data_IF_390451899999
#
_entry.id   IF_390451899999
#
_cell.length_a   1.000
_cell.length_b   1.000
_cell.length_c   1.000
_cell.angle_alpha   90.00
_cell.angle_beta   90.00
_cell.angle_gamma   90.00
#
_symmetry.space_group_name_H-M   'P 1'
#
loop_
_entity.id
_entity.type
_entity.pdbx_description
1 polymer ?
#
# COMPACT_ATOMS: atom_id res chain seq x y z
N UNK A 1 7.38 11.87 -12.75
CA UNK A 1 8.07 10.76 -11.68
C UNK A 1 6.83 10.33 -11.34
N UNK A 2 6.39 9.19 -11.24
CA UNK A 2 5.28 7.94 -11.66
C UNK A 2 5.31 7.05 -9.88
N UNK A 3 4.83 7.01 -9.29
CA UNK A 3 4.78 5.86 -8.15
C UNK A 3 3.74 5.10 -8.18
N UNK A 4 4.34 3.74 -8.65
CA UNK A 4 3.45 2.40 -8.39
C UNK A 4 2.53 2.32 -7.09
N UNK A 5 1.46 2.70 -6.86
CA UNK A 5 1.36 2.06 -5.45
C UNK A 5 -0.19 1.47 -5.63
N UNK A 6 -0.28 -0.24 -4.92
CA UNK A 6 -1.57 -0.96 -5.37
C UNK A 6 -2.21 -1.12 -4.35
N UNK A 7 -3.70 -0.59 -4.64
CA UNK A 7 -4.54 0.35 -3.85
C UNK A 7 -5.16 -1.32 -3.56
N UNK A 8 -4.64 -1.76 -2.13
CA UNK A 8 -5.27 -3.00 -1.40
C UNK A 8 -6.96 -2.99 -1.30
N UNK A 9 -7.32 -1.88 -1.63
CA UNK A 9 -9.04 -1.68 -1.07
C UNK A 9 -9.05 -2.56 -2.59
N UNK A 10 -9.32 -1.88 -3.33
CA UNK A 10 -9.53 -2.20 -4.68
C UNK A 10 -8.92 -3.77 -4.87
N UNK A 11 -8.16 -4.05 -4.42
CA UNK A 11 -7.43 -5.33 -4.39
C UNK A 11 -8.30 -6.44 -4.12
N UNK A 12 -9.06 -6.56 -2.69
CA UNK A 12 -9.67 -6.78 -2.40
C UNK A 12 -11.25 -7.11 -2.53
N UNK A 13 -11.65 -5.90 -3.30
CA UNK A 13 -12.92 -6.21 -3.90
C UNK A 13 -13.15 -6.42 -5.66
N UNK A 14 -11.52 -6.79 -6.23
CA UNK A 14 -11.83 -6.82 -7.24
C UNK A 14 -10.89 -8.36 -7.37
N UNK A 15 -10.81 -9.22 -6.20
CA UNK A 15 -9.90 -10.40 -5.71
C UNK A 15 -11.66 -11.30 -6.02
N UNK A 16 -12.67 -10.91 -4.71
CA UNK A 16 -14.02 -10.96 -4.92
C UNK A 16 -14.63 -11.56 -6.07
N UNK A 17 -14.47 -10.34 -7.04
CA UNK A 17 -15.46 -10.74 -7.95
C UNK A 17 -14.95 -11.22 -9.32
N UNK A 18 -13.44 -11.80 -9.00
CA UNK A 18 -13.05 -12.33 -9.97
C UNK A 18 -12.29 -13.97 -9.34
N UNK A 19 -12.84 -14.50 -7.91
CA UNK A 19 -12.53 -15.37 -7.31
C UNK A 19 -13.77 -16.01 -7.78
N UNK A 20 -14.94 -15.96 -8.42
CA UNK A 20 -16.39 -17.02 -8.86
C UNK A 20 -15.89 -17.12 -10.29
N UNK A 21 -15.35 -16.56 -10.56
CA UNK A 21 -15.27 -17.22 -12.11
C UNK A 21 -13.91 -17.93 -12.48
N UNK A 22 -12.61 -17.41 -12.21
CA UNK A 22 -10.97 -18.47 -12.53
C UNK A 22 -11.17 -19.18 -11.88
N UNK A 23 -11.58 -19.62 -10.49
CA UNK A 23 -11.35 -20.88 -9.75
C UNK A 23 -12.70 -21.85 -9.66
N UNK A 24 -13.26 -22.11 -10.60
CA UNK A 24 -14.28 -22.70 -10.72
C UNK A 24 -13.99 -23.87 -11.79
N UNK A 25 -13.01 -23.66 -12.53
CA UNK A 25 -12.05 -24.60 -13.24
C UNK A 25 -11.15 -25.76 -12.50
N UNK A 26 -11.38 -25.19 -11.25
CA UNK A 26 -10.37 -26.51 -10.19
C UNK A 26 -11.46 -26.86 -9.54
N UNK A 27 -10.71 -28.56 -9.36
CA UNK A 27 -12.04 -29.82 -8.98
C UNK A 27 -11.86 -29.26 -7.25
N UNK A 28 -12.88 -29.78 -6.91
CA UNK A 28 -12.99 -29.81 -5.74
C UNK A 28 -12.17 -30.92 -4.60
N UNK A 29 -12.14 -32.08 -5.53
CA UNK A 29 -10.63 -33.16 -5.10
C UNK A 29 -9.65 -33.14 -5.90
N UNK A 30 -8.49 -32.94 -5.83
CA UNK A 30 -7.59 -33.31 -6.73
C UNK A 30 -6.57 -34.51 -6.27
N UNK A 31 -6.75 -35.00 -7.21
CA UNK A 31 -6.27 -36.98 -7.20
C UNK A 31 -4.72 -37.06 -7.81
N UNK A 32 -5.00 -36.14 -9.23
CA UNK A 32 -3.31 -36.83 -9.84
C UNK A 32 -2.36 -35.60 -9.78
N UNK A 33 -1.47 -35.66 -9.87
CA UNK A 33 -0.37 -34.89 -10.28
C UNK A 33 -0.21 -33.78 -11.35
N UNK A 34 -1.03 -34.32 -12.47
CA UNK A 34 -1.66 -33.27 -12.91
C UNK A 34 -2.53 -32.27 -13.25
N UNK A 35 -3.19 -32.51 -12.29
CA UNK A 35 -4.46 -31.60 -11.74
C UNK A 35 -3.74 -31.16 -10.42
N UNK A 36 -2.93 -31.56 -9.64
CA UNK A 36 -2.01 -30.13 -8.94
C UNK A 36 -1.43 -29.06 -9.71
N UNK A 37 -1.00 -30.09 -10.98
CA UNK A 37 0.08 -28.85 -11.67
C UNK A 37 -1.08 -27.53 -12.44
N UNK A 38 -2.16 -28.11 -12.84
CA UNK A 38 -3.01 -27.62 -13.65
C UNK A 38 -3.35 -25.89 -12.50
N UNK A 39 -4.06 -27.06 -11.39
CA UNK A 39 -4.53 -26.00 -10.22
C UNK A 39 -3.52 -25.11 -9.86
N UNK A 40 -2.18 -25.28 -9.58
CA UNK A 40 -1.08 -24.62 -9.22
C UNK A 40 -1.08 -23.44 -10.30
N UNK A 41 -1.24 -23.62 -11.66
CA UNK A 41 -0.94 -22.90 -12.50
C UNK A 41 -2.67 -22.03 -12.64
N UNK A 42 -3.57 -22.24 -12.07
CA UNK A 42 -4.67 -21.75 -12.79
C UNK A 42 -4.74 -20.77 -11.49
N UNK A 43 -4.37 -21.04 -10.26
CA UNK A 43 -4.34 -19.97 -9.55
C UNK A 43 -3.41 -18.98 -9.19
N UNK A 44 -2.14 -19.14 -10.20
CA UNK A 44 -0.95 -18.24 -10.55
C UNK A 44 -1.17 -17.38 -11.50
N UNK A 45 -1.94 -17.56 -12.52
CA UNK A 45 -2.51 -16.98 -13.48
C UNK A 45 -3.43 -16.18 -12.81
N UNK A 46 -4.45 -16.49 -12.29
CA UNK A 46 -5.43 -15.93 -11.58
C UNK A 46 -4.71 -14.84 -10.38
N UNK A 47 -3.93 -15.38 -9.23
CA UNK A 47 -3.26 -13.90 -8.94
C UNK A 47 -2.24 -12.69 -9.91
N UNK A 48 -1.53 -13.46 -11.10
CA UNK A 48 -1.31 -12.82 -11.78
C UNK A 48 -1.97 -11.47 -12.59
N UNK A 49 -3.54 -12.03 -12.85
CA UNK A 49 -4.88 -10.97 -13.62
C UNK A 49 -4.60 -10.14 -12.48
N UNK A 50 -5.20 -10.54 -10.98
CA UNK A 50 -6.01 -9.31 -10.24
C UNK A 50 -4.64 -8.62 -9.74
N UNK A 51 -3.47 -8.68 -9.77
CA UNK A 51 -2.20 -8.02 -9.43
C UNK A 51 -2.01 -6.96 -10.72
N UNK A 52 -2.15 -7.48 -11.84
CA UNK A 52 -1.77 -6.25 -13.06
C UNK A 52 -2.98 -5.51 -12.39
N UNK A 53 -4.25 -5.48 -12.46
CA UNK A 53 -5.87 -5.27 -12.78
C UNK A 53 -5.91 -4.03 -11.33
N UNK A 54 -4.85 -4.32 -10.49
CA UNK A 54 -5.08 -3.25 -9.21
C UNK A 54 -3.46 -2.53 -9.23
N UNK A 55 -2.96 -2.71 -10.01
CA UNK A 55 -1.56 -2.17 -10.14
C UNK A 55 -2.21 -0.38 -10.87
N UNK A 56 -2.11 0.77 -10.13
CA UNK A 56 -2.40 2.31 -10.11
C UNK A 56 -1.24 3.02 -10.81
N UNK A 57 -1.22 3.51 -11.56
CA UNK A 57 -0.20 4.49 -11.82
C UNK A 57 -0.61 5.93 -10.92
N UNK A 58 0.15 6.26 -9.73
CA UNK A 58 -0.15 7.50 -9.07
C UNK A 58 0.75 8.16 -9.79
N UNK A 59 0.69 9.61 -10.21
CA UNK A 59 1.11 10.62 -10.43
C UNK A 59 2.08 10.79 -9.37
N UNK A 60 3.35 10.67 -9.20
CA UNK A 60 4.33 11.19 -8.14
C UNK A 60 4.29 12.44 -7.48
N UNK A 61 3.68 13.32 -8.57
CA UNK A 61 2.98 14.26 -7.33
C UNK A 61 1.88 14.04 -7.27
N UNK A 62 1.37 13.75 -6.38
CA UNK A 62 0.79 14.01 -5.25
C UNK A 62 0.80 15.61 -5.44
N UNK A 63 0.38 16.49 -6.33
CA UNK A 63 -0.10 17.58 -6.10
C UNK A 63 0.10 17.71 -4.55
N UNK A 64 0.69 18.32 -3.63
CA UNK A 64 1.23 18.91 -2.37
C UNK A 64 -0.02 19.31 -1.85
N UNK A 65 -0.95 18.29 -1.34
CA UNK A 65 -2.09 18.30 -1.05
C UNK A 65 -2.78 20.00 -0.65
N UNK A 66 -3.33 20.71 -0.89
CA UNK A 66 -3.70 22.26 -0.55
C UNK A 66 -4.21 21.33 1.23
N UNK A 67 -3.23 21.37 1.88
CA UNK A 67 -3.43 21.13 3.13
C UNK A 67 -4.09 22.42 3.28
N UNK A 68 -5.59 22.10 4.46
CA UNK A 68 -6.19 23.39 4.61
C UNK A 68 -5.19 24.16 5.68
N UNK A 69 -5.58 25.57 5.41
CA UNK A 69 -4.73 26.37 6.10
C UNK A 69 -4.55 25.90 7.54
N UNK A 70 -5.26 25.47 8.33
CA UNK A 70 -5.21 24.81 9.64
C UNK A 70 -4.04 24.10 10.04
N UNK A 71 -3.96 23.25 9.22
CA UNK A 71 -2.65 22.14 9.24
C UNK A 71 -1.64 22.29 8.95
N UNK A 72 -1.50 23.53 7.74
CA UNK A 72 -0.04 24.28 7.60
C UNK A 72 0.36 25.12 8.83
N UNK A 73 -0.79 25.82 9.43
CA UNK A 73 -0.47 26.66 10.62
C UNK A 73 -0.25 25.48 11.58
N UNK A 74 -0.75 24.11 11.81
CA UNK A 74 -0.09 23.31 13.30
C UNK A 74 0.76 22.92 12.69
N UNK A 75 1.18 23.00 11.44
CA UNK A 75 3.02 22.38 11.14
C UNK A 75 4.14 23.19 11.89
N UNK A 76 3.73 24.17 11.27
CA UNK A 76 4.34 25.74 11.49
C UNK A 76 4.71 25.85 12.93
N UNK A 77 3.48 25.80 13.83
CA UNK A 77 3.53 25.70 15.38
C UNK A 77 4.37 24.89 15.98
N UNK A 78 4.21 23.31 15.76
CA UNK A 78 5.14 22.51 15.83
C UNK A 78 6.45 22.73 15.56
N UNK A 79 6.68 22.78 14.14
CA UNK A 79 8.06 23.05 13.57
C UNK A 79 8.91 24.16 14.92
N UNK A 80 7.89 25.19 15.00
CA UNK A 80 8.81 26.58 15.94
C UNK A 80 9.05 26.05 17.58
N UNK A 81 7.73 25.00 18.01
CA UNK A 81 7.85 24.52 19.30
C UNK A 81 9.18 23.29 19.62
N UNK A 82 9.47 23.30 18.16
CA UNK A 82 10.71 22.18 18.36
C UNK A 82 12.04 23.25 18.24
N UNK A 83 12.06 23.96 17.58
CA UNK A 83 13.19 25.10 17.52
C UNK A 83 13.38 25.78 18.58
N UNK A 84 12.54 25.82 19.74
CA UNK A 84 12.37 27.01 20.86
C UNK A 84 13.19 25.59 21.54
N UNK A 85 12.66 24.24 22.14
CA UNK A 85 12.82 22.68 22.70
C UNK A 85 14.46 23.36 22.23
N UNK A 86 15.11 23.16 20.92
CA UNK A 86 16.56 23.16 20.79
C UNK A 86 17.12 24.24 21.29
N UNK A 87 17.05 25.06 21.52
CA UNK A 87 17.71 26.60 21.64
C UNK A 87 17.62 26.36 22.75
N UNK A 88 17.01 25.99 23.79
CA UNK A 88 17.41 25.97 25.44
C UNK A 88 17.89 24.31 25.64
N UNK A 89 18.77 24.06 25.73
CA UNK A 89 19.05 22.32 25.71
C UNK A 89 19.00 22.45 27.17
N UNK A 90 17.77 21.69 28.00
CA UNK A 90 18.05 20.86 29.03
C UNK A 90 19.18 20.40 29.68
N UNK A 91 19.62 20.99 30.70
CA UNK A 91 20.80 20.39 31.40
C UNK A 91 21.22 18.81 31.05
N UNK A 92 20.07 17.96 31.54
CA UNK A 92 20.54 16.34 31.12
C UNK A 92 20.56 16.30 29.61
N UNK A 93 20.72 16.70 28.72
CA UNK A 93 21.48 16.81 27.37
C UNK A 93 22.90 16.92 26.71
N UNK A 94 23.60 17.47 28.18
CA UNK A 94 24.70 18.14 27.66
C UNK A 94 25.36 17.31 27.96
N UNK A 95 25.37 16.09 28.54
CA UNK A 95 26.26 15.30 29.09
C UNK A 95 26.96 13.79 27.60
N UNK A 96 25.96 14.16 26.66
CA UNK A 96 26.15 13.01 25.75
C UNK A 96 26.87 13.47 24.07
N UNK A 97 27.81 14.31 24.19
CA UNK A 97 28.55 15.07 23.63
C UNK A 97 30.18 14.15 23.79
#
# INVERSE_FOLDING_TARGET
MTLKITDWKRKLTTLEKIDTTSLNSIPDDIITIDEIDSAINALTNHVRTVVEKCKREVPASSDRRKLTPDVLELIRANNAALHCASAYPTTEYRSRA
#
